data_IF_870730152796
#
_entry.id   IF_870730152796
#
_cell.length_a   1.000
_cell.length_b   1.000
_cell.length_c   1.000
_cell.angle_alpha   90.00
_cell.angle_beta   90.00
_cell.angle_gamma   90.00
#
_symmetry.space_group_name_H-M   'P 1'
#
loop_
_entity.id
_entity.type
_entity.pdbx_description
1 polymer ?
#
# COMPACT_ATOMS: atom_id res chain seq x y z
N UNK A 1 22.43 -30.15 20.79
CA UNK A 1 21.31 -29.17 20.72
C UNK A 1 20.90 -29.56 19.26
N UNK A 2 19.52 -29.32 19.35
CA UNK A 2 18.34 -29.43 18.20
C UNK A 2 19.07 -28.95 17.40
N UNK A 3 19.01 -29.63 15.99
CA UNK A 3 18.90 -29.42 14.43
C UNK A 3 18.43 -27.46 14.38
N UNK A 4 19.16 -26.54 13.50
CA UNK A 4 18.30 -25.63 13.12
C UNK A 4 17.10 -26.31 11.75
N UNK A 5 15.76 -25.84 12.10
CA UNK A 5 15.08 -26.44 10.93
C UNK A 5 14.64 -25.10 10.04
N UNK A 6 14.51 -26.07 8.65
CA UNK A 6 14.34 -24.73 7.72
C UNK A 6 13.07 -24.75 6.93
N UNK A 7 12.18 -23.70 6.92
CA UNK A 7 11.36 -24.26 5.90
C UNK A 7 11.80 -22.69 4.65
N UNK A 8 11.00 -23.65 3.15
CA UNK A 8 10.86 -22.54 2.27
C UNK A 8 9.33 -21.86 1.69
N UNK A 9 9.31 -20.76 1.06
CA UNK A 9 8.83 -20.37 0.46
C UNK A 9 9.16 -20.04 -1.21
N UNK A 10 8.57 -20.46 -2.07
CA UNK A 10 8.87 -19.54 -3.90
C UNK A 10 8.14 -18.79 -3.67
N UNK A 11 8.59 -18.07 -4.31
CA UNK A 11 8.34 -16.89 -4.80
C UNK A 11 8.30 -16.70 -6.24
N UNK A 12 6.91 -16.15 -6.82
CA UNK A 12 7.17 -16.44 -8.39
C UNK A 12 6.12 -15.09 -8.50
N UNK A 13 6.46 -14.04 -9.91
CA UNK A 13 5.70 -13.30 -10.15
C UNK A 13 5.53 -13.10 -11.61
N UNK A 14 4.04 -13.46 -11.84
CA UNK A 14 3.66 -13.74 -13.34
C UNK A 14 4.00 -14.97 -13.57
N UNK A 15 4.14 -16.18 -12.79
CA UNK A 15 4.61 -17.45 -12.93
C UNK A 15 6.10 -17.59 -13.49
N UNK A 16 6.99 -16.32 -13.67
CA UNK A 16 8.57 -16.69 -13.59
C UNK A 16 8.76 -16.93 -12.04
N UNK A 17 9.45 -17.74 -12.03
CA UNK A 17 10.37 -17.75 -10.64
C UNK A 17 11.64 -16.80 -10.34
N UNK A 18 10.85 -16.00 -9.56
CA UNK A 18 11.90 -15.13 -8.75
C UNK A 18 13.04 -15.09 -7.80
N UNK A 19 13.00 -16.39 -6.85
CA UNK A 19 13.25 -16.72 -5.68
C UNK A 19 12.63 -17.47 -4.60
N UNK A 20 13.40 -17.64 -3.99
CA UNK A 20 12.85 -18.27 -2.32
C UNK A 20 12.97 -17.31 -1.39
N UNK A 21 12.47 -17.16 -0.30
CA UNK A 21 12.43 -16.85 1.03
C UNK A 21 12.63 -17.88 2.33
N UNK A 22 13.64 -18.22 2.75
CA UNK A 22 13.45 -19.32 3.82
C UNK A 22 13.26 -18.53 5.48
N UNK A 23 12.73 -19.28 6.34
CA UNK A 23 12.16 -19.08 7.59
C UNK A 23 13.01 -20.36 8.59
N UNK A 24 14.27 -19.83 9.59
CA UNK A 24 15.06 -20.75 10.25
C UNK A 24 13.73 -20.57 11.69
N UNK A 25 14.26 -21.88 12.38
CA UNK A 25 13.74 -21.99 13.82
C UNK A 25 14.43 -21.40 14.48
N UNK A 26 15.66 -20.33 14.83
CA UNK A 26 15.87 -19.56 15.19
C UNK A 26 15.67 -18.22 14.90
N UNK A 27 14.64 -17.54 14.13
CA UNK A 27 14.12 -16.28 13.45
C UNK A 27 14.41 -16.08 12.48
N UNK A 28 15.80 -16.70 11.99
CA UNK A 28 16.34 -16.23 11.03
C UNK A 28 15.56 -16.35 9.62
N UNK A 29 15.30 -14.76 8.62
CA UNK A 29 15.09 -14.80 7.93
C UNK A 29 16.04 -14.95 6.37
N UNK A 30 15.75 -15.67 5.14
CA UNK A 30 16.63 -15.34 4.00
C UNK A 30 16.26 -15.24 3.20
N UNK A 31 16.32 -13.83 2.27
CA UNK A 31 15.38 -14.05 0.46
C UNK A 31 16.50 -14.10 -0.15
N UNK A 32 16.59 -15.06 -1.29
CA UNK A 32 18.02 -15.05 -2.05
C UNK A 32 16.87 -15.70 -3.21
N UNK A 33 16.91 -14.36 -4.19
CA UNK A 33 16.64 -14.66 -5.41
C UNK A 33 17.23 -15.52 -6.22
N UNK A 34 16.61 -16.45 -7.61
CA UNK A 34 17.04 -17.01 -8.58
C UNK A 34 17.77 -16.99 -9.17
N UNK A 35 19.37 -17.84 -9.73
CA UNK A 35 20.02 -17.65 -10.62
C UNK A 35 19.53 -17.27 -11.98
N UNK A 36 18.54 -17.84 -12.42
CA UNK A 36 18.11 -17.95 -13.97
C UNK A 36 17.25 -16.39 -14.13
N UNK A 37 16.76 -16.01 -12.88
CA UNK A 37 16.25 -14.63 -12.47
C UNK A 37 17.37 -13.91 -12.52
N UNK A 38 18.01 -13.94 -11.72
CA UNK A 38 19.45 -12.29 -11.78
C UNK A 38 19.76 -12.73 -13.46
N UNK A 39 20.63 -13.37 -13.81
CA UNK A 39 20.76 -13.71 -15.13
C UNK A 39 19.79 -13.27 -16.55
N UNK A 40 18.51 -13.06 -16.29
CA UNK A 40 17.48 -12.71 -17.30
C UNK A 40 17.65 -11.36 -17.01
N UNK A 41 18.45 -11.04 -18.56
CA UNK A 41 17.75 -9.70 -19.20
C UNK A 41 16.48 -8.87 -19.37
N UNK A 42 15.23 -10.24 -19.12
CA UNK A 42 13.91 -9.91 -19.41
C UNK A 42 13.61 -9.98 -18.50
N UNK A 43 14.40 -9.73 -17.44
CA UNK A 43 13.23 -10.66 -16.12
C UNK A 43 12.16 -9.68 -15.50
N UNK A 44 10.97 -10.01 -15.36
CA UNK A 44 9.98 -9.04 -14.69
C UNK A 44 10.36 -8.05 -13.46
N UNK A 45 9.95 -7.36 -13.42
CA UNK A 45 10.37 -6.32 -12.50
C UNK A 45 9.62 -6.42 -10.82
N UNK A 46 10.49 -7.45 -10.37
CA UNK A 46 9.92 -6.99 -8.77
C UNK A 46 10.51 -5.93 -8.07
N UNK A 47 10.91 -5.15 -7.95
CA UNK A 47 10.77 -3.52 -8.16
C UNK A 47 11.57 -2.49 -8.62
N UNK A 48 11.39 -1.32 -7.98
CA UNK A 48 11.53 -0.25 -9.19
C UNK A 48 13.11 -0.15 -8.93
N UNK A 49 13.87 -0.33 -7.82
CA UNK A 49 15.54 -0.34 -7.20
C UNK A 49 16.12 -1.45 -8.22
N UNK A 50 15.26 -2.47 -8.74
CA UNK A 50 16.28 -3.40 -9.81
C UNK A 50 16.00 -2.96 -11.10
N UNK A 51 15.48 -2.16 -11.56
CA UNK A 51 15.52 -1.51 -12.91
C UNK A 51 16.68 -1.19 -13.71
N UNK A 52 17.87 -0.45 -12.58
CA UNK A 52 19.01 0.07 -13.36
C UNK A 52 20.25 -1.31 -13.26
N UNK A 53 20.38 -1.55 -14.34
CA UNK A 53 21.34 -3.04 -14.30
C UNK A 53 22.61 -2.60 -13.50
N UNK A 54 23.26 -1.98 -13.16
CA UNK A 54 24.27 -1.51 -12.27
C UNK A 54 24.14 -1.19 -11.19
N UNK A 55 22.96 -0.80 -10.65
CA UNK A 55 22.08 -0.49 -8.99
C UNK A 55 22.23 -1.81 -8.83
N UNK A 56 21.24 -3.05 -9.13
CA UNK A 56 21.11 -3.93 -8.95
C UNK A 56 21.92 -4.83 -8.99
N UNK A 57 23.45 -4.89 -9.71
CA UNK A 57 24.25 -5.66 -9.84
C UNK A 57 25.30 -5.29 -8.00
N UNK A 58 25.21 -3.94 -8.07
CA UNK A 58 25.76 -3.66 -6.57
C UNK A 58 25.33 -4.40 -6.08
N UNK A 59 23.91 -4.22 -5.36
CA UNK A 59 22.98 -4.31 -4.08
C UNK A 59 23.16 -6.03 -4.26
N UNK A 60 23.52 -6.80 -5.10
CA UNK A 60 23.49 -8.36 -5.25
C UNK A 60 24.96 -8.75 -4.50
N UNK A 61 25.95 -7.95 -5.07
CA UNK A 61 27.24 -8.14 -4.87
C UNK A 61 27.57 -7.68 -3.09
N UNK A 62 26.91 -6.85 -2.64
CA UNK A 62 26.65 -6.16 -1.26
C UNK A 62 26.13 -7.07 0.07
N UNK A 63 24.50 -7.08 -0.73
CA UNK A 63 23.64 -7.32 0.16
C UNK A 63 22.65 -9.04 0.06
N UNK A 64 23.14 -9.44 -1.53
CA UNK A 64 22.41 -10.63 -1.66
C UNK A 64 23.40 -11.39 -1.09
N UNK A 65 22.39 -12.84 -0.46
CA UNK A 65 21.52 -13.12 -0.23
C UNK A 65 20.94 -12.51 1.38
N UNK A 66 20.21 -12.02 1.22
CA UNK A 66 19.12 -10.47 2.35
C UNK A 66 18.77 -11.33 3.65
N UNK A 67 19.91 -11.39 4.84
CA UNK A 67 19.34 -11.96 6.03
C UNK A 67 18.98 -10.83 6.36
N UNK A 68 17.93 -11.21 7.15
CA UNK A 68 17.19 -10.45 8.26
C UNK A 68 17.11 -11.53 9.35
N UNK A 69 16.38 -10.99 10.75
CA UNK A 69 15.39 -11.72 11.76
C UNK A 69 14.66 -11.17 12.32
N UNK A 70 13.57 -12.63 12.64
CA UNK A 70 12.35 -12.17 12.82
C UNK A 70 11.66 -11.63 11.95
N UNK A 71 11.63 -10.40 11.24
CA UNK A 71 10.87 -9.97 10.29
C UNK A 71 11.70 -10.01 8.93
N UNK A 72 11.12 -10.10 7.85
CA UNK A 72 11.28 -10.80 6.25
C UNK A 72 12.02 -8.96 5.72
N UNK A 73 12.59 -9.57 4.79
CA UNK A 73 13.31 -8.08 3.92
C UNK A 73 12.08 -7.27 3.52
N UNK A 74 12.33 -5.79 3.59
CA UNK A 74 11.18 -4.91 3.14
C UNK A 74 10.38 -5.34 2.06
N UNK A 75 10.81 -5.86 0.88
CA UNK A 75 10.30 -5.66 -0.28
C UNK A 75 8.96 -7.13 -0.03
N UNK A 76 9.09 -7.95 1.46
CA UNK A 76 8.03 -9.20 1.52
C UNK A 76 7.14 -8.33 2.72
N UNK A 77 7.92 -7.83 3.53
CA UNK A 77 7.52 -7.64 5.27
C UNK A 77 6.26 -6.39 4.74
N UNK A 78 6.43 -5.32 3.91
CA UNK A 78 5.37 -4.76 3.62
C UNK A 78 4.05 -4.84 2.81
N UNK A 79 4.13 -6.15 1.99
CA UNK A 79 3.11 -6.69 1.98
C UNK A 79 1.98 -7.73 3.04
N UNK A 80 2.39 -7.86 4.43
CA UNK A 80 1.85 -8.31 4.92
C UNK A 80 0.70 -7.14 6.05
N UNK A 81 -0.03 -7.44 6.72
CA UNK A 81 -1.23 -6.56 7.29
C UNK A 81 -0.18 -6.33 8.55
N UNK A 82 -0.95 -5.20 8.68
CA UNK A 82 -0.28 -4.09 10.17
C UNK A 82 -1.45 -4.43 11.21
N UNK A 83 -1.38 -3.41 12.58
CA UNK A 83 -2.20 -3.80 13.58
C UNK A 83 -2.87 -5.15 13.82
N UNK A 84 -4.37 -4.52 13.72
CA UNK A 84 -5.00 -6.05 14.33
C UNK A 84 -5.17 -6.81 13.29
N UNK A 85 -5.00 -6.55 12.13
CA UNK A 85 -5.33 -7.62 11.51
C UNK A 85 -4.11 -8.72 11.33
N UNK A 86 -3.01 -7.70 11.72
CA UNK A 86 -2.01 -8.56 11.73
C UNK A 86 -1.72 -9.92 13.14
N UNK A 87 -2.39 -9.30 14.27
CA UNK A 87 -2.80 -9.73 15.32
C UNK A 87 -3.47 -11.16 15.04
N UNK A 88 -4.25 -11.10 14.00
CA UNK A 88 -5.60 -12.18 13.51
C UNK A 88 -4.86 -13.43 12.76
N UNK A 89 -4.14 -13.15 12.17
CA UNK A 89 -3.05 -14.06 10.96
C UNK A 89 -1.93 -14.52 12.27
N UNK A 90 -1.54 -13.88 13.22
CA UNK A 90 -0.43 -14.57 13.72
C UNK A 90 -0.90 -15.01 15.07
N UNK A 91 -2.34 -14.81 15.63
CA UNK A 91 -3.29 -15.75 16.12
C UNK A 91 -3.59 -17.22 15.81
N UNK A 92 -4.16 -17.19 14.33
CA UNK A 92 -4.28 -18.08 13.41
C UNK A 92 -3.61 -18.68 13.75
N UNK A 93 -2.16 -18.23 13.01
CA UNK A 93 -1.03 -19.27 12.97
C UNK A 93 -0.44 -19.88 14.18
N UNK A 94 -0.91 -19.46 15.59
CA UNK A 94 -0.29 -19.51 16.36
C UNK A 94 0.75 -19.19 16.56
N UNK A 95 1.57 -17.90 16.21
CA UNK A 95 2.93 -17.44 15.87
C UNK A 95 2.90 -16.33 16.53
N UNK A 96 4.20 -15.44 17.33
CA UNK A 96 4.09 -14.48 17.55
C UNK A 96 4.09 -13.05 16.33
N UNK A 97 3.44 -12.35 16.65
CA UNK A 97 3.24 -10.59 15.46
C UNK A 97 4.59 -10.81 14.92
N UNK A 98 5.25 -10.32 15.28
CA UNK A 98 6.60 -10.38 14.90
C UNK A 98 7.46 -11.58 13.75
N UNK A 99 7.04 -12.71 13.76
CA UNK A 99 7.52 -13.78 13.34
C UNK A 99 5.93 -13.52 11.93
N UNK A 100 7.65 -13.05 10.65
CA UNK A 100 6.87 -12.55 9.88
C UNK A 100 6.69 -14.11 8.72
N UNK A 101 7.89 -14.76 8.60
CA UNK A 101 7.98 -15.80 7.66
C UNK A 101 6.42 -16.66 7.70
N UNK A 102 6.04 -17.48 9.08
CA UNK A 102 4.58 -17.62 9.07
C UNK A 102 3.43 -17.12 8.44
N UNK A 103 3.42 -15.69 8.52
CA UNK A 103 2.48 -15.13 8.50
C UNK A 103 2.09 -14.66 6.67
N UNK A 104 3.53 -15.10 6.03
CA UNK A 104 3.93 -14.92 4.53
C UNK A 104 3.34 -15.79 4.01
N UNK A 105 3.84 -17.10 4.74
CA UNK A 105 3.60 -18.25 4.04
C UNK A 105 1.93 -18.78 4.39
N UNK A 106 0.89 -18.13 4.75
CA UNK A 106 -0.47 -18.08 5.15
C UNK A 106 -1.14 -17.08 4.15
N UNK A 107 -0.11 -15.95 3.89
CA UNK A 107 -0.95 -14.80 2.51
C UNK A 107 -0.45 -15.34 1.26
N UNK A 108 0.36 -16.22 1.28
CA UNK A 108 1.31 -15.83 -0.02
C UNK A 108 0.72 -15.84 -1.15
N UNK A 109 -0.80 -16.62 -1.03
CA UNK A 109 -1.80 -16.56 -2.37
C UNK A 109 -2.46 -15.03 -2.94
N UNK A 110 -3.13 -14.23 -1.47
CA UNK A 110 -3.76 -13.23 -2.38
C UNK A 110 -2.75 -11.95 -1.06
N UNK A 111 -1.52 -11.91 -1.76
CA UNK A 111 -0.63 -10.71 -1.57
C UNK A 111 -0.77 -9.46 -2.70
N UNK A 112 -0.98 -7.85 -2.28
CA UNK A 112 -1.00 -6.97 -3.25
C UNK A 112 -0.09 -7.19 -4.26
N UNK A 113 -0.35 -6.62 -5.85
CA UNK A 113 0.54 -7.07 -7.00
C UNK A 113 0.14 -8.06 -7.49
N UNK A 114 1.25 -9.05 -8.04
CA UNK A 114 1.54 -10.18 -8.43
C UNK A 114 2.31 -10.80 -8.15
N UNK A 115 2.90 -10.87 -7.06
CA UNK A 115 3.89 -11.64 -6.06
C UNK A 115 3.07 -12.97 -6.02
N UNK A 116 3.53 -14.08 -5.67
CA UNK A 116 2.67 -15.68 -4.94
C UNK A 116 4.00 -16.28 -4.24
N UNK A 117 3.97 -16.30 -3.01
CA UNK A 117 4.47 -16.91 -2.16
C UNK A 117 3.90 -18.25 -1.98
N UNK A 118 4.60 -19.41 -2.10
CA UNK A 118 4.07 -20.72 -1.92
C UNK A 118 4.98 -21.94 -1.42
N UNK A 119 4.38 -22.53 -0.01
CA UNK A 119 5.05 -23.39 0.27
C UNK A 119 6.07 -24.23 -0.67
N UNK A 120 6.98 -25.31 -0.18
CA UNK A 120 7.93 -25.69 -0.70
C UNK A 120 8.32 -27.01 0.31
N UNK A 121 8.04 -28.06 -0.44
CA UNK A 121 8.26 -29.75 0.47
C UNK A 121 9.92 -29.43 0.66
N UNK A 122 10.22 -29.98 1.39
CA UNK A 122 11.63 -30.23 2.09
C UNK A 122 12.74 -30.80 1.21
N UNK A 123 12.11 -30.86 0.53
CA UNK A 123 13.01 -32.59 -0.46
C UNK A 123 12.77 -31.51 -2.12
N UNK A 124 12.44 -30.47 -2.28
CA UNK A 124 12.07 -29.46 -3.42
C UNK A 124 12.80 -27.85 -3.22
N UNK A 125 13.63 -28.12 -1.97
CA UNK A 125 14.08 -26.40 -1.48
C UNK A 125 15.44 -26.68 -2.33
N UNK A 126 15.91 -25.76 -3.19
CA UNK A 126 17.06 -25.65 -3.57
C UNK A 126 18.25 -25.06 -2.70
N UNK A 127 19.40 -26.05 -3.31
CA UNK A 127 20.73 -26.20 -2.35
C UNK A 127 20.75 -24.88 -1.73
N UNK A 128 21.10 -23.42 -3.13
CA UNK A 128 21.32 -22.21 -3.14
C UNK A 128 20.14 -21.33 -1.84
N UNK A 129 19.02 -22.04 -1.89
CA UNK A 129 18.32 -21.30 -0.73
C UNK A 129 18.51 -21.28 0.44
N UNK A 130 19.13 -22.70 0.63
CA UNK A 130 19.75 -23.32 2.16
C UNK A 130 20.75 -22.75 2.57
N UNK A 131 21.54 -22.23 1.91
CA UNK A 131 22.83 -20.90 2.21
C UNK A 131 23.96 -22.51 2.43
N UNK A 132 25.16 -22.07 2.82
CA UNK A 132 26.33 -22.97 3.15
C UNK A 132 26.57 -22.83 4.54
N UNK A 133 25.97 -22.94 5.47
CA UNK A 133 25.77 -23.02 6.90
C UNK A 133 25.34 -24.13 8.13
N UNK A 134 26.23 -25.11 8.50
CA UNK A 134 25.46 -25.60 9.76
C UNK A 134 24.71 -26.81 8.90
N UNK A 135 24.58 -27.28 10.16
CA UNK A 135 23.69 -28.50 10.28
C UNK A 135 21.88 -28.06 9.72
N UNK A 136 21.83 -27.70 9.18
CA UNK A 136 20.43 -27.47 8.69
C UNK A 136 19.39 -28.36 8.58
N UNK A 137 18.14 -28.63 8.57
CA UNK A 137 17.24 -29.69 8.34
C UNK A 137 15.80 -29.02 7.75
N UNK A 138 16.01 -29.26 6.63
CA UNK A 138 15.14 -28.82 5.63
C UNK A 138 13.53 -29.39 6.14
N UNK A 139 12.36 -28.50 6.48
CA UNK A 139 11.45 -29.27 7.15
C UNK A 139 10.26 -28.46 5.96
N UNK A 140 8.86 -29.28 5.47
CA UNK A 140 7.65 -28.33 4.99
C UNK A 140 7.17 -27.61 6.32
N UNK A 141 6.25 -26.40 6.00
CA UNK A 141 5.40 -25.58 6.80
C UNK A 141 3.95 -25.59 6.79
N UNK A 142 3.50 -26.23 7.30
CA UNK A 142 2.08 -26.74 8.00
C UNK A 142 1.20 -25.31 7.89
N UNK A 143 0.49 -25.18 7.01
CA UNK A 143 -0.43 -24.07 7.08
C UNK A 143 -1.66 -24.13 7.43
N UNK A 144 -2.45 -23.69 8.64
CA UNK A 144 -4.31 -23.89 8.82
C UNK A 144 -4.83 -23.22 7.72
N UNK A 145 -5.79 -24.14 7.53
CA UNK A 145 -7.18 -23.85 6.79
C UNK A 145 -7.58 -22.32 6.77
N UNK A 146 -7.37 -21.60 5.80
CA UNK A 146 -7.73 -20.18 5.32
C UNK A 146 -9.37 -20.16 6.01
N UNK A 147 -10.30 -20.87 6.62
CA UNK A 147 -11.25 -21.02 7.15
C UNK A 147 -11.83 -20.40 8.08
N UNK A 148 -10.98 -20.60 8.86
CA UNK A 148 -11.08 -19.89 10.62
C UNK A 148 -12.10 -19.22 10.47
N UNK A 149 -13.23 -18.54 11.55
CA UNK A 149 -13.44 -17.28 11.99
C UNK A 149 -12.57 -16.96 12.77
N UNK A 150 -12.88 -15.47 12.75
CA UNK A 150 -12.03 -14.92 13.95
C UNK A 150 -13.01 -13.69 14.46
N UNK A 151 -12.67 -13.39 16.05
CA UNK A 151 -13.01 -11.95 16.71
C UNK A 151 -11.81 -11.26 17.16
N UNK A 152 -12.07 -9.88 16.81
CA UNK A 152 -10.86 -8.83 17.09
C UNK A 152 -11.73 -7.79 17.34
N UNK A 153 -11.12 -6.85 18.13
CA UNK A 153 -11.43 -5.32 18.31
C UNK A 153 -10.23 -4.38 17.51
N UNK A 154 -10.21 -4.00 16.80
CA UNK A 154 -9.25 -2.89 15.88
C UNK A 154 -10.05 -2.09 15.26
N UNK A 155 -8.85 -0.86 14.81
CA UNK A 155 -9.23 0.35 14.27
C UNK A 155 -10.24 0.00 13.00
N UNK A 156 -9.51 -0.10 11.81
CA UNK A 156 -10.68 -0.73 10.70
C UNK A 156 -10.15 -1.76 10.15
N UNK A 157 -10.76 -2.58 9.77
CA UNK A 157 -10.71 -4.33 9.17
C UNK A 157 -11.13 -4.00 7.32
N UNK A 158 -10.11 -4.53 6.49
CA UNK A 158 -10.41 -4.45 5.26
C UNK A 158 -10.01 -5.91 4.90
N UNK A 159 -11.01 -6.11 4.03
CA UNK A 159 -11.07 -7.65 3.37
C UNK A 159 -10.92 -7.66 2.04
N UNK A 160 -10.27 -8.70 1.38
CA UNK A 160 -10.90 -8.71 -0.22
C UNK A 160 -11.36 -9.51 -0.73
N UNK A 161 -12.39 -8.92 -1.43
CA UNK A 161 -13.84 -10.17 -1.84
C UNK A 161 -13.62 -9.59 -3.13
N UNK A 162 -14.67 -10.44 -3.51
CA UNK A 162 -15.33 -10.42 -5.22
C UNK A 162 -16.72 -9.89 -5.06
N UNK A 163 -17.04 -8.92 -5.85
CA UNK A 163 -18.75 -8.89 -6.45
C UNK A 163 -19.25 -9.62 -7.27
N UNK A 164 -20.35 -10.10 -6.43
CA UNK A 164 -21.34 -11.00 -7.43
C UNK A 164 -22.84 -10.51 -7.54
N UNK A 165 -22.62 -9.49 -8.43
CA UNK A 165 -24.26 -8.94 -8.12
C UNK A 165 -24.68 -7.90 -7.09
N UNK A 166 -23.74 -7.63 -7.06
CA UNK A 166 -24.03 -6.54 -5.82
C UNK A 166 -23.42 -6.83 -4.31
N UNK A 167 -23.71 -8.45 -4.43
CA UNK A 167 -23.09 -9.13 -2.88
C UNK A 167 -21.29 -9.40 -2.82
N UNK A 168 -20.71 -8.68 -1.70
CA UNK A 168 -19.41 -9.27 -1.58
C UNK A 168 -18.81 -9.96 -0.85
N UNK A 169 -18.37 -11.28 -0.84
CA UNK A 169 -18.27 -12.27 -0.74
C UNK A 169 -16.57 -12.72 -0.49
N UNK A 170 -15.91 -13.32 0.57
CA UNK A 170 -14.91 -13.80 0.95
C UNK A 170 -14.66 -15.07 -0.15
N UNK A 171 -14.74 -14.71 -1.38
CA UNK A 171 -14.70 -15.83 -2.47
C UNK A 171 -13.29 -16.47 -2.59
N UNK A 172 -13.52 -17.75 -2.80
CA UNK A 172 -12.70 -18.73 -3.19
C UNK A 172 -11.46 -18.76 -2.51
N UNK A 173 -10.47 -19.47 -2.00
CA UNK A 173 -9.32 -19.70 -1.35
C UNK A 173 -8.09 -20.03 -2.87
N UNK A 174 -8.95 -20.35 -3.75
CA UNK A 174 -8.13 -20.28 -5.38
C UNK A 174 -8.06 -19.12 -5.69
N UNK A 175 -9.36 -17.86 -5.84
CA UNK A 175 -9.05 -17.08 -6.75
C UNK A 175 -9.38 -15.54 -5.40
N UNK A 176 -7.97 -14.62 -5.71
CA UNK A 176 -7.58 -13.72 -4.79
C UNK A 176 -9.25 -12.33 -5.10
N UNK A 177 -9.49 -11.62 -4.64
CA UNK A 177 -10.83 -10.87 -4.32
C UNK A 177 -10.47 -9.40 -5.30
N UNK A 178 -11.67 -8.80 -5.86
CA UNK A 178 -11.12 -7.69 -7.11
C UNK A 178 -11.65 -6.39 -6.27
N UNK A 179 -12.66 -6.70 -5.16
CA UNK A 179 -12.32 -5.49 -4.47
C UNK A 179 -11.66 -5.58 -3.01
N UNK A 180 -11.94 -4.46 -2.20
CA UNK A 180 -11.05 -4.75 -0.87
C UNK A 180 -12.59 -3.38 -0.47
N UNK A 181 -12.52 -4.49 0.89
CA UNK A 181 -13.75 -3.89 1.37
C UNK A 181 -13.19 -3.50 3.12
N UNK A 182 -13.58 -2.24 3.13
CA UNK A 182 -12.95 -1.71 4.69
C UNK A 182 -14.43 -1.40 5.45
N UNK A 183 -14.39 -2.50 6.76
CA UNK A 183 -15.70 -1.88 7.80
C UNK A 183 -15.40 -0.43 8.36
N UNK A 184 -16.66 -0.20 8.77
CA UNK A 184 -16.61 0.84 9.90
C UNK A 184 -15.70 0.56 11.04
N UNK A 185 -15.03 1.64 11.78
CA UNK A 185 -13.88 1.43 12.50
C UNK A 185 -14.40 1.46 13.75
N UNK A 186 -13.63 0.55 14.59
CA UNK A 186 -14.42 0.97 16.30
C UNK A 186 -13.86 2.28 17.10
N UNK A 187 -12.81 2.69 16.05
CA UNK A 187 -11.93 4.33 17.30
C UNK A 187 -12.18 5.55 16.48
N UNK A 188 -12.94 5.27 15.34
CA UNK A 188 -12.98 6.65 14.42
C UNK A 188 -14.16 6.51 13.68
N UNK A 189 -15.26 6.76 14.22
CA UNK A 189 -16.79 7.13 13.84
C UNK A 189 -17.30 7.21 12.10
N UNK A 190 -17.74 6.94 11.46
CA UNK A 190 -17.90 7.26 10.12
C UNK A 190 -16.93 6.97 8.92
N UNK A 191 -15.75 6.66 9.34
CA UNK A 191 -14.44 6.32 8.47
C UNK A 191 -15.11 6.01 7.03
N UNK A 192 -15.53 5.04 6.77
CA UNK A 192 -16.07 4.60 5.68
C UNK A 192 -16.83 5.81 4.68
N UNK A 193 -17.74 6.69 5.35
CA UNK A 193 -18.76 7.93 4.75
C UNK A 193 -17.41 8.92 4.49
N UNK A 194 -16.32 9.10 5.21
CA UNK A 194 -15.32 10.20 5.29
C UNK A 194 -14.59 10.02 4.26
N UNK A 195 -14.35 8.21 4.09
CA UNK A 195 -13.11 7.97 3.04
C UNK A 195 -13.43 8.04 1.28
N UNK A 196 -14.97 7.22 1.59
CA UNK A 196 -15.81 7.67 0.59
C UNK A 196 -16.00 9.20 -0.40
N UNK A 197 -16.74 10.24 0.42
CA UNK A 197 -16.77 11.67 0.17
C UNK A 197 -15.24 12.09 -0.31
N UNK A 198 -14.23 11.83 0.49
CA UNK A 198 -13.08 12.33 0.09
C UNK A 198 -12.04 11.77 -0.96
N UNK A 199 -12.42 10.37 -1.58
CA UNK A 199 -12.13 10.35 -2.64
C UNK A 199 -12.45 10.89 -3.77
N UNK A 200 -14.45 11.27 -4.03
CA UNK A 200 -15.08 11.55 -4.40
C UNK A 200 -14.55 13.21 -4.74
N UNK A 201 -13.79 13.77 -3.81
CA UNK A 201 -13.48 15.18 -3.73
C UNK A 201 -12.54 15.39 -4.92
N UNK A 202 -11.72 14.16 -4.43
CA UNK A 202 -10.08 14.21 -5.09
C UNK A 202 -10.52 13.56 -6.85
N UNK A 203 -10.91 13.08 -6.57
CA UNK A 203 -11.79 12.52 -8.06
C UNK A 203 -12.47 13.82 -9.33
N UNK A 204 -12.94 14.37 -8.36
CA UNK A 204 -13.58 16.29 -8.70
C UNK A 204 -12.64 17.25 -9.16
N UNK A 205 -11.46 17.00 -8.55
CA UNK A 205 -10.51 17.57 -8.21
C UNK A 205 -8.89 17.48 -9.65
N UNK A 206 -9.26 16.07 -10.24
CA UNK A 206 -8.20 15.79 -10.99
C UNK A 206 -7.46 14.50 -10.58
N UNK A 207 -7.62 14.16 -9.62
CA UNK A 207 -6.81 12.57 -8.72
C UNK A 207 -7.78 11.09 -9.48
N UNK A 208 -6.80 10.66 -10.02
CA UNK A 208 -7.00 9.34 -10.77
C UNK A 208 -7.05 8.72 -9.53
N UNK A 209 -8.15 8.28 -9.54
CA UNK A 209 -8.59 6.93 -8.24
C UNK A 209 -9.34 5.58 -8.83
N UNK A 210 -9.30 4.54 -8.70
CA UNK A 210 -10.40 3.49 -8.74
C UNK A 210 -11.44 3.72 -8.54
N UNK A 211 -12.46 2.85 -9.24
CA UNK A 211 -13.82 2.63 -8.69
C UNK A 211 -13.91 2.29 -7.51
N UNK A 212 -14.97 2.89 -6.65
CA UNK A 212 -15.35 3.35 -5.13
C UNK A 212 -17.09 3.31 -5.01
N UNK A 213 -17.17 2.53 -3.78
CA UNK A 213 -18.48 2.11 -3.92
C UNK A 213 -18.76 2.56 -1.87
N UNK A 214 -20.33 2.86 -1.69
CA UNK A 214 -20.64 2.53 -0.68
C UNK A 214 -21.39 1.19 -0.28
N UNK A 215 -21.15 0.24 0.29
CA UNK A 215 -21.49 -0.96 0.59
C UNK A 215 -22.45 -1.05 1.78
N UNK A 216 -23.72 -1.47 1.88
CA UNK A 216 -24.42 -1.89 2.45
C UNK A 216 -23.71 -3.10 3.49
N UNK A 217 -23.81 -2.68 5.33
CA UNK A 217 -23.23 -3.59 5.63
C UNK A 217 -23.75 -5.25 5.52
N UNK A 218 -25.50 -5.26 4.95
CA UNK A 218 -26.38 -6.09 4.64
C UNK A 218 -25.85 -7.09 3.64
N UNK A 219 -25.45 -6.42 2.52
CA UNK A 219 -24.27 -6.96 1.42
C UNK A 219 -23.31 -7.50 1.61
N UNK A 220 -22.90 -7.45 2.71
CA UNK A 220 -21.19 -8.21 2.81
C UNK A 220 -21.51 -9.92 3.82
N UNK A 221 -21.20 -10.88 2.88
CA UNK A 221 -21.48 -11.97 3.53
C UNK A 221 -19.89 -12.40 4.50
N UNK A 222 -19.98 -13.42 4.91
CA UNK A 222 -18.85 -14.51 5.59
C UNK A 222 -17.82 -13.48 6.40
N UNK A 223 -18.53 -11.93 7.08
CA UNK A 223 -17.57 -11.57 7.74
C UNK A 223 -17.20 -12.21 8.92
N UNK A 224 -15.73 -12.35 9.41
CA UNK A 224 -15.28 -12.65 10.45
C UNK A 224 -16.17 -12.61 12.06
N UNK A 225 -16.48 -13.19 12.70
CA UNK A 225 -17.26 -12.97 14.08
C UNK A 225 -16.51 -12.26 14.94
N UNK A 226 -16.81 -10.56 14.57
CA UNK A 226 -16.32 -9.09 14.58
C UNK A 226 -17.44 -8.14 15.20
N UNK A 227 -16.56 -7.61 16.20
CA UNK A 227 -17.76 -6.82 17.30
C UNK A 227 -17.38 -5.37 16.65
N UNK A 228 -18.07 -4.79 15.36
CA UNK A 228 -18.27 -3.65 14.61
C UNK A 228 -19.10 -2.40 15.71
N UNK A 229 -19.03 -1.18 15.09
CA UNK A 229 -20.17 -0.41 15.72
C UNK A 229 -21.37 -0.41 14.54
N UNK A 230 -22.21 0.07 15.29
CA UNK A 230 -23.24 -0.20 14.33
C UNK A 230 -23.73 0.85 13.48
N UNK A 231 -22.89 0.72 12.57
CA UNK A 231 -23.45 1.94 11.33
C UNK A 231 -23.23 0.92 9.95
N UNK A 232 -23.89 1.50 9.11
CA UNK A 232 -25.17 0.59 8.09
C UNK A 232 -23.79 0.44 6.62
N UNK A 233 -22.99 1.46 6.57
CA UNK A 233 -21.80 1.45 5.50
C UNK A 233 -20.48 0.82 5.63
N UNK A 234 -19.51 0.21 4.99
CA UNK A 234 -18.73 -0.08 4.18
C UNK A 234 -18.12 0.64 3.58
N UNK A 235 -16.72 0.71 3.16
CA UNK A 235 -16.42 1.47 1.83
C UNK A 235 -15.76 0.53 1.14
N UNK A 236 -16.38 0.20 -0.50
CA UNK A 236 -15.72 -0.64 -1.10
C UNK A 236 -14.78 0.09 -2.06
N UNK A 237 -13.77 -0.31 -2.70
CA UNK A 237 -12.68 0.41 -3.39
C UNK A 237 -12.58 -1.19 -4.21
N UNK A 238 -12.05 -0.66 -5.84
CA UNK A 238 -11.76 -1.64 -6.61
C UNK A 238 -10.38 -1.88 -6.93
N UNK A 239 -9.85 -3.27 -6.71
CA UNK A 239 -8.36 -3.48 -7.05
C UNK A 239 -7.84 -2.80 -8.12
N UNK A 240 -6.75 -2.28 -8.44
CA UNK A 240 -6.44 -1.68 -9.66
C UNK A 240 -5.20 -2.87 -9.85
N UNK A 241 -5.00 -3.77 -8.82
CA UNK A 241 -3.58 -4.61 -9.21
C UNK A 241 -4.22 -6.42 -9.81
N UNK A 242 -5.61 -6.16 -10.05
CA UNK A 242 -6.93 -6.84 -10.34
C UNK A 242 -7.40 -6.36 -11.43
N UNK A 243 -6.85 -7.04 -12.42
CA UNK A 243 -8.05 -6.84 -14.09
C UNK A 243 -9.19 -8.29 -13.85
N UNK A 244 -9.93 -7.93 -15.12
CA UNK A 244 -10.80 -9.13 -15.41
C UNK A 244 -10.65 -10.76 -15.65
N UNK A 245 -10.84 -11.65 -15.38
CA UNK A 245 -10.76 -13.02 -15.54
C UNK A 245 -9.80 -13.34 -14.06
N UNK A 246 -9.08 -12.36 -12.79
CA UNK A 246 -8.27 -12.68 -12.17
C UNK A 246 -7.02 -12.90 -12.44
N UNK A 247 -6.62 -11.98 -13.61
CA UNK A 247 -5.70 -11.65 -13.96
C UNK A 247 -4.78 -10.48 -12.98
N UNK A 248 -3.26 -10.73 -12.27
CA UNK A 248 -2.83 -9.82 -11.30
C UNK A 248 -2.02 -9.25 -12.11
N UNK A 249 -2.15 -7.64 -11.82
CA UNK A 249 -0.79 -6.93 -11.81
C UNK A 249 -0.02 -6.68 -10.95
N UNK A 250 1.77 -6.77 -10.69
CA UNK A 250 2.40 -6.26 -9.92
C UNK A 250 2.49 -4.94 -9.88
N UNK A 251 2.26 -4.75 -8.58
CA UNK A 251 2.74 -3.54 -7.47
C UNK A 251 3.74 -3.35 -6.23
N UNK A 252 3.79 -2.39 -6.03
CA UNK A 252 4.91 -2.55 -4.99
C UNK A 252 4.34 -0.91 -4.29
N UNK A 253 4.89 -0.68 -2.91
CA UNK A 253 4.62 1.06 -2.19
C UNK A 253 6.04 1.65 -1.99
N UNK A 254 5.89 2.66 -2.19
CA UNK A 254 7.49 3.13 -1.61
C UNK A 254 8.11 2.85 -0.49
N UNK A 255 7.71 2.46 0.61
CA UNK A 255 8.19 1.65 1.39
C UNK A 255 8.73 0.20 0.69
N UNK A 256 8.75 -0.20 -0.15
CA UNK A 256 8.99 -1.56 -0.73
C UNK A 256 10.18 -0.98 -1.35
N UNK A 257 9.92 0.23 -1.83
CA UNK A 257 11.01 0.64 -2.86
C UNK A 257 12.11 1.29 -2.49
N UNK A 258 12.33 2.01 -1.17
CA UNK A 258 12.69 2.34 -0.47
C UNK A 258 13.52 1.34 0.59
N UNK A 259 13.45 0.44 0.97
CA UNK A 259 13.48 -0.73 1.64
C UNK A 259 13.43 -0.43 3.21
N UNK A 260 12.53 0.59 3.22
CA UNK A 260 11.79 1.17 4.85
C UNK A 260 11.12 -0.42 5.37
N UNK A 261 10.96 -0.30 6.47
CA UNK A 261 9.94 -1.24 7.34
C UNK A 261 8.80 -0.20 7.59
N UNK A 262 7.36 -1.09 7.59
CA UNK A 262 6.34 -0.29 7.69
C UNK A 262 6.42 0.59 9.49
N UNK A 263 6.85 0.05 9.85
CA UNK A 263 6.68 1.68 11.47
C UNK A 263 8.12 2.64 11.36
N UNK A 264 8.47 2.23 9.98
CA UNK A 264 9.63 3.88 9.83
C UNK A 264 8.76 4.76 8.58
N UNK A 265 7.22 4.21 8.30
CA UNK A 265 6.57 4.91 7.19
C UNK A 265 6.89 6.28 7.04
N UNK A 266 6.90 7.29 7.97
CA UNK A 266 6.69 8.70 8.17
C UNK A 266 8.45 9.39 8.63
N UNK A 267 9.53 8.10 9.05
CA UNK A 267 10.95 8.87 8.79
C UNK A 267 11.21 8.48 7.66
N UNK A 268 11.48 7.30 6.94
CA UNK A 268 11.91 7.14 5.60
C UNK A 268 11.35 7.82 4.84
N UNK A 269 12.20 8.20 4.08
CA UNK A 269 11.68 9.15 2.56
C UNK A 269 10.96 10.50 2.39
N UNK A 270 11.65 11.49 1.88
CA UNK A 270 11.20 12.82 1.69
C UNK A 270 10.01 12.81 0.01
N UNK A 271 9.31 13.51 0.17
CA UNK A 271 8.47 13.81 -1.34
C UNK A 271 9.01 14.02 -2.44
N UNK A 272 10.07 14.63 -2.08
CA UNK A 272 11.08 15.15 -3.08
C UNK A 272 11.84 13.84 -3.75
N UNK A 273 11.97 12.68 -2.77
CA UNK A 273 12.64 11.52 -3.34
C UNK A 273 11.74 10.51 -4.35
N UNK A 274 10.44 10.54 -3.62
CA UNK A 274 9.23 9.95 -4.42
C UNK A 274 8.91 10.08 -5.67
N UNK A 275 8.99 11.83 -5.81
CA UNK A 275 8.95 12.85 -7.21
C UNK A 275 10.05 12.39 -8.20
N UNK A 276 11.22 12.46 -7.29
CA UNK A 276 12.71 12.37 -8.22
C UNK A 276 12.64 10.90 -9.21
N UNK A 277 12.35 9.97 -8.27
CA UNK A 277 11.69 8.73 -8.89
C UNK A 277 11.00 8.48 -9.64
N UNK A 278 9.74 8.88 -9.36
CA UNK A 278 8.58 8.89 -10.15
C UNK A 278 8.89 9.75 -11.89
N UNK A 279 9.32 10.87 -11.51
CA UNK A 279 10.57 11.68 -12.78
C UNK A 279 11.17 10.67 -13.96
N UNK A 280 12.14 10.26 -13.07
CA UNK A 280 13.26 9.59 -13.87
C UNK A 280 13.15 7.97 -14.19
N UNK A 281 12.33 7.36 -13.19
CA UNK A 281 12.18 6.21 -13.63
C UNK A 281 11.22 4.98 -13.99
N UNK A 282 9.66 5.75 -14.20
CA UNK A 282 8.59 5.90 -14.65
C UNK A 282 8.98 5.73 -16.26
N UNK A 283 7.98 5.08 -16.53
CA UNK A 283 7.38 5.02 -18.16
C UNK A 283 6.79 6.48 -18.30
N UNK A 284 6.26 7.01 -17.76
CA UNK A 284 5.50 8.37 -18.09
C UNK A 284 5.76 9.57 -16.99
N UNK A 285 6.99 9.57 -16.63
CA UNK A 285 7.34 10.11 -15.52
C UNK A 285 6.67 12.11 -15.07
N UNK A 286 7.13 12.64 -16.72
CA UNK A 286 6.11 13.88 -16.80
C UNK A 286 4.96 13.97 -15.61
N UNK A 287 4.23 12.95 -16.58
CA UNK A 287 2.37 12.88 -16.09
C UNK A 287 2.72 12.03 -14.86
N UNK A 288 3.15 11.05 -14.35
CA UNK A 288 3.26 10.48 -13.13
C UNK A 288 3.38 11.40 -11.77
N UNK A 289 4.98 12.00 -12.11
CA UNK A 289 4.43 13.20 -11.05
C UNK A 289 3.95 14.64 -11.13
N UNK A 290 3.39 14.63 -12.07
CA UNK A 290 1.89 15.28 -12.03
C UNK A 290 1.26 15.33 -11.30
N UNK A 291 0.82 14.03 -11.65
CA UNK A 291 -0.59 13.45 -10.70
C UNK A 291 0.03 12.95 -9.29
N UNK A 292 1.60 12.53 -8.67
CA UNK A 292 1.89 13.44 -7.38
C UNK A 292 1.51 14.56 -7.04
N UNK A 293 1.81 15.50 -7.49
CA UNK A 293 1.83 17.24 -7.29
C UNK A 293 0.27 17.43 -6.94
N UNK A 294 -0.78 16.63 -7.88
CA UNK A 294 -2.17 16.41 -7.76
C UNK A 294 -2.59 16.27 -6.16
N UNK A 295 -1.90 15.38 -6.43
CA UNK A 295 -2.55 14.34 -4.90
C UNK A 295 -1.82 15.09 -3.62
N UNK A 296 -0.71 15.58 -3.22
CA UNK A 296 -0.34 16.25 -2.45
C UNK A 296 -0.79 17.35 -2.46
N UNK A 297 -1.68 18.23 -3.43
CA UNK A 297 -2.45 19.69 -3.16
C UNK A 297 -3.67 19.09 -2.96
N UNK A 298 -4.04 17.77 -2.99
CA UNK A 298 -5.64 17.36 -2.58
C UNK A 298 -5.53 17.42 -1.15
N UNK A 299 -4.27 16.34 -0.36
CA UNK A 299 -3.84 15.67 0.76
C UNK A 299 -3.77 17.34 1.21
N UNK A 300 -3.31 18.12 1.27
CA UNK A 300 -3.15 19.86 2.28
C UNK A 300 -4.90 20.09 1.88
N UNK A 301 -5.71 19.44 0.68
CA UNK A 301 -6.80 20.38 0.63
C UNK A 301 -7.88 19.94 1.91
N UNK A 302 -7.66 18.38 1.75
CA UNK A 302 -8.32 17.76 2.53
C UNK A 302 -7.84 17.59 4.07
N UNK A 303 -7.06 17.82 4.30
CA UNK A 303 -6.42 17.92 5.90
C UNK A 303 -6.12 16.61 6.22
N UNK A 304 -5.65 15.79 5.21
CA UNK A 304 -5.32 14.27 5.07
C UNK A 304 -3.55 14.34 5.74
N UNK A 305 -3.79 13.94 6.85
CA UNK A 305 -2.10 13.76 7.80
C UNK A 305 -1.60 12.08 7.47
N UNK A 306 -2.20 12.00 6.76
CA UNK A 306 -1.52 10.15 7.08
C UNK A 306 -1.21 9.65 5.58
N UNK A 307 -0.96 10.53 4.15
CA UNK A 307 -0.34 10.56 3.45
C UNK A 307 1.41 10.09 3.13
N UNK A 308 1.17 9.12 3.68
CA UNK A 308 2.76 8.44 3.87
C UNK A 308 3.37 7.49 2.57
N UNK A 309 4.75 7.22 2.95
CA UNK A 309 5.03 5.67 1.97
C UNK A 309 4.03 4.66 1.64
N UNK A 310 3.74 4.21 2.26
CA UNK A 310 2.90 3.11 1.92
C UNK A 310 1.40 3.53 0.94
N UNK A 311 1.45 5.00 0.74
CA UNK A 311 0.18 5.24 0.13
C UNK A 311 0.42 5.99 -1.07
N UNK A 312 1.79 5.60 -1.78
CA UNK A 312 2.40 5.86 -2.92
C UNK A 312 2.79 4.47 -3.52
N UNK A 313 2.02 3.89 -4.36
CA UNK A 313 2.15 2.92 -5.12
C UNK A 313 2.97 2.86 -6.37
N UNK A 314 3.46 1.75 -7.02
CA UNK A 314 3.51 2.28 -8.55
C UNK A 314 2.88 0.53 -8.87
N UNK A 315 2.41 0.68 -10.05
CA UNK A 315 1.99 -0.58 -10.68
C UNK A 315 2.92 -0.32 -12.02
N UNK A 316 2.68 -2.18 -12.68
CA UNK A 316 3.82 -2.20 -13.63
C UNK A 316 2.78 -3.20 -14.51
N UNK A 317 1.86 -2.24 -15.82
CA UNK A 317 0.83 -3.13 -16.65
C UNK A 317 1.41 -4.15 -17.48
N UNK A 318 2.93 -3.69 -17.59
CA UNK A 318 3.58 -4.69 -19.22
C UNK A 318 4.34 -5.49 -17.90
N UNK A 319 4.26 -5.81 -17.18
CA UNK A 319 5.25 -6.19 -16.12
C UNK A 319 7.01 -5.60 -16.00
N UNK A 320 6.92 -4.78 -16.51
CA UNK A 320 8.84 -3.71 -16.72
C UNK A 320 8.37 -3.02 -16.22
N UNK A 321 7.55 -1.80 -16.98
CA UNK A 321 7.81 -0.63 -16.75
C UNK A 321 6.61 -0.44 -16.01
N UNK A 322 7.34 1.00 -14.62
CA UNK A 322 6.64 1.64 -13.23
C UNK A 322 5.56 2.47 -14.01
N UNK A 323 4.75 2.35 -13.69
CA UNK A 323 3.67 3.77 -13.40
C UNK A 323 3.41 4.58 -12.33
N UNK A 324 2.94 5.23 -11.72
CA UNK A 324 2.45 5.92 -10.79
C UNK A 324 0.81 4.90 -10.97
N UNK A 325 0.44 4.18 -9.91
CA UNK A 325 -0.70 3.53 -9.17
C UNK A 325 -1.74 4.97 -9.21
N UNK A 326 -3.07 4.14 -9.44
CA UNK A 326 -4.33 4.68 -8.60
C UNK A 326 -4.02 5.28 -7.44
N UNK A 327 -4.71 6.41 -7.12
CA UNK A 327 -4.22 6.89 -5.07
C UNK A 327 -5.92 6.10 -4.75
N UNK A 328 -5.27 5.91 -3.31
CA UNK A 328 -6.40 5.36 -2.52
C UNK A 328 -6.07 6.12 -1.10
N UNK A 329 -6.88 5.65 -0.03
CA UNK A 329 -6.85 5.83 1.30
C UNK A 329 -6.37 7.42 1.56
N UNK A 330 -7.48 8.01 0.86
CA UNK A 330 -7.70 9.69 0.84
C UNK A 330 -8.42 9.87 2.08
N UNK A 331 -7.94 10.39 3.15
CA UNK A 331 -8.83 10.56 4.07
C UNK A 331 -8.69 11.51 4.81
N UNK A 332 -9.74 13.07 5.40
CA UNK A 332 -9.91 13.75 6.25
C UNK A 332 -9.06 13.44 7.68
N UNK A 333 -8.00 13.06 8.10
CA UNK A 333 -7.78 12.56 9.28
C UNK A 333 -8.23 13.53 10.33
N UNK A 334 -7.75 15.59 9.99
CA UNK A 334 -8.12 16.16 11.14
C UNK A 334 -9.10 16.22 11.75
N UNK A 335 -10.51 15.44 11.24
CA UNK A 335 -11.75 14.99 11.67
C UNK A 335 -11.84 14.42 12.66
N UNK A 336 -10.43 13.75 12.59
CA UNK A 336 -10.60 12.09 14.15
C UNK A 336 -9.41 12.82 14.94
N UNK A 337 -8.15 13.46 14.77
CA UNK A 337 -7.70 13.80 15.47
C UNK A 337 -7.06 15.50 15.52
N UNK A 338 -8.00 15.88 17.23
CA UNK A 338 -8.01 17.25 17.56
C UNK A 338 -6.24 17.89 17.82
N UNK A 339 -6.49 18.61 16.58
CA UNK A 339 -4.94 20.16 16.98
C UNK A 339 -4.35 19.36 15.30
N UNK A 340 -4.50 18.56 14.88
CA UNK A 340 -3.80 17.97 13.55
C UNK A 340 -3.62 19.31 12.90
N UNK A 341 -2.45 19.68 12.55
CA UNK A 341 -1.91 20.76 11.75
C UNK A 341 -1.03 20.45 10.56
N UNK A 342 -0.72 19.42 10.04
CA UNK A 342 0.79 18.53 9.68
C UNK A 342 0.03 17.68 8.23
N UNK A 343 1.14 17.21 7.31
CA UNK A 343 0.61 16.35 6.46
C UNK A 343 1.99 15.35 6.90
N UNK A 344 1.87 14.44 6.05
CA UNK A 344 2.87 13.23 6.88
C UNK A 344 4.34 13.31 6.20
N UNK A 345 4.70 13.45 5.84
CA UNK A 345 5.58 13.85 5.25
C UNK A 345 6.95 15.28 4.72
N UNK A 346 7.93 15.88 4.73
CA UNK A 346 8.07 17.26 4.19
C UNK A 346 8.39 17.60 3.00
N UNK A 347 7.51 18.32 2.79
CA UNK A 347 7.60 19.14 1.18
C UNK A 347 8.28 20.32 1.54
N UNK A 348 9.54 20.55 0.90
CA UNK A 348 10.36 22.13 0.57
C UNK A 348 10.17 22.43 2.44
N UNK A 349 10.35 21.57 2.99
CA UNK A 349 11.27 21.57 4.45
C UNK A 349 9.85 21.71 5.56
N UNK A 350 8.44 22.07 5.25
CA UNK A 350 7.62 22.48 5.97
C UNK A 350 6.83 20.91 5.88
N UNK A 351 5.68 21.14 6.88
CA UNK A 351 4.62 19.75 7.46
C UNK A 351 2.91 20.47 7.31
N UNK A 352 3.60 22.02 7.57
CA UNK A 352 2.37 22.65 8.38
C UNK A 352 1.16 22.82 6.85
N UNK A 353 -0.21 22.67 7.11
CA UNK A 353 -1.35 23.01 6.17
C UNK A 353 -1.48 24.19 5.86
N UNK A 354 -1.22 24.92 7.01
CA UNK A 354 -1.55 26.42 6.83
C UNK A 354 -0.47 27.30 6.10
N UNK A 355 0.66 26.71 6.35
CA UNK A 355 2.04 27.34 5.94
C UNK A 355 2.69 27.57 4.13
N UNK A 356 1.73 25.86 3.49
CA UNK A 356 2.18 25.51 2.07
C UNK A 356 1.42 26.51 1.29
N UNK A 357 2.19 26.82 0.04
CA UNK A 357 1.63 27.76 -0.60
C UNK A 357 2.25 27.28 -2.20
N UNK A 358 2.35 27.70 -3.30
CA UNK A 358 2.71 27.46 -4.68
C UNK A 358 4.03 27.99 -4.67
N UNK A 359 4.53 28.34 -3.63
CA UNK A 359 6.06 28.48 -3.54
C UNK A 359 6.68 27.16 -3.22
N UNK A 360 6.04 26.54 -2.15
CA UNK A 360 6.61 25.39 -1.81
C UNK A 360 6.29 24.17 -3.02
N UNK A 361 5.51 23.97 -3.62
CA UNK A 361 5.23 23.11 -4.77
C UNK A 361 6.56 24.06 -5.62
N UNK A 362 6.61 24.48 -5.88
CA UNK A 362 7.65 25.07 -7.08
C UNK A 362 8.98 24.96 -6.29
N UNK A 363 9.06 25.18 -5.35
CA UNK A 363 10.64 24.47 -4.77
C UNK A 363 10.80 22.69 -4.32
N UNK A 364 9.69 22.49 -4.48
CA UNK A 364 10.08 20.31 -4.43
C UNK A 364 9.90 19.90 -5.79
N UNK A 365 9.20 20.83 -6.59
CA UNK A 365 9.53 20.44 -7.99
C UNK A 365 10.97 20.43 -8.68
N UNK A 366 11.72 21.53 -8.45
CA UNK A 366 12.72 22.24 -8.69
C UNK A 366 14.17 21.20 -8.11
N UNK A 367 14.09 21.26 -6.60
CA UNK A 367 14.97 20.38 -5.78
C UNK A 367 14.88 18.79 -6.14
N UNK A 368 13.58 18.40 -6.98
CA UNK A 368 13.69 16.83 -7.13
C UNK A 368 13.73 17.06 -9.15
N UNK A 369 14.60 17.83 -9.54
CA UNK A 369 14.42 17.92 -10.83
C UNK A 369 13.59 18.18 -12.13
N UNK A 370 12.60 18.29 -11.07
CA UNK A 370 10.92 18.47 -12.36
C UNK A 370 10.51 19.77 -13.05
N UNK A 371 10.33 20.03 -14.15
CA UNK A 371 9.59 21.11 -14.82
C UNK A 371 8.84 22.08 -13.85
N UNK A 372 8.50 22.88 -13.35
CA UNK A 372 7.58 23.62 -12.65
C UNK A 372 6.02 24.32 -13.48
N UNK A 373 6.45 24.29 -14.79
CA UNK A 373 5.64 24.54 -15.88
C UNK A 373 4.39 23.83 -15.81
N UNK A 374 4.64 22.72 -16.17
CA UNK A 374 3.57 21.39 -16.28
C UNK A 374 2.95 21.52 -14.97
N UNK A 375 3.86 21.49 -14.15
CA UNK A 375 3.31 20.87 -12.82
C UNK A 375 2.42 22.57 -11.99
N UNK A 376 2.91 23.16 -12.66
CA UNK A 376 2.09 24.80 -12.28
C UNK A 376 0.80 24.97 -13.15
N UNK A 377 0.54 24.26 -14.00
CA UNK A 377 -0.76 24.38 -14.88
C UNK A 377 -2.06 23.32 -14.06
N UNK A 378 -1.69 22.40 -13.79
CA UNK A 378 -2.59 21.01 -13.39
C UNK A 378 -2.83 21.38 -11.80
N UNK A 379 -1.65 22.11 -11.34
CA UNK A 379 -2.18 22.62 -9.46
C UNK A 379 -3.16 23.66 -10.13
N UNK A 380 -2.94 24.73 -10.99
CA UNK A 380 -4.44 25.81 -10.85
C UNK A 380 -5.25 24.85 -11.12
N UNK A 381 -5.53 23.68 -12.29
CA UNK A 381 -6.87 23.41 -12.67
C UNK A 381 -7.38 22.43 -11.65
N UNK A 382 -6.49 21.80 -11.01
CA UNK A 382 -7.04 21.28 -9.62
C UNK A 382 -7.86 21.92 -8.61
N UNK A 383 -7.04 23.46 -8.36
CA UNK A 383 -7.51 24.43 -7.22
C UNK A 383 -8.68 25.38 -7.68
N UNK A 384 -8.91 25.08 -9.31
CA UNK A 384 -10.31 25.53 -10.03
C UNK A 384 -11.57 24.82 -9.59
N UNK A 385 -11.25 23.87 -9.82
CA UNK A 385 -12.23 22.58 -10.13
C UNK A 385 -12.37 21.93 -8.27
N UNK A 386 -11.46 21.97 -7.30
CA UNK A 386 -11.61 22.21 -5.80
C UNK A 386 -12.56 23.37 -5.44
N UNK A 387 -12.50 24.69 -6.02
CA UNK A 387 -12.79 26.11 -5.18
C UNK A 387 -14.25 26.12 -6.09
N UNK A 388 -14.64 25.52 -7.22
CA UNK A 388 -16.24 25.56 -8.47
C UNK A 388 -16.59 24.58 -7.53
N UNK A 389 -16.30 23.00 -7.71
CA UNK A 389 -17.03 21.54 -7.31
C UNK A 389 -17.24 21.14 -5.49
N UNK A 390 -16.43 21.36 -5.13
CA UNK A 390 -15.95 20.80 -4.21
C UNK A 390 -17.23 21.62 -2.93
N UNK A 391 -17.45 22.73 -2.40
CA UNK A 391 -18.44 23.62 -2.00
C UNK A 391 -19.88 22.82 -1.51
N UNK A 392 -20.61 22.62 -3.21
CA UNK A 392 -21.64 22.24 -3.52
C UNK A 392 -21.39 20.55 -3.06
N UNK A 393 -20.57 19.89 -3.37
CA UNK A 393 -20.36 18.06 -3.55
C UNK A 393 -20.04 17.61 -2.23
N UNK A 394 -19.43 18.92 -1.20
CA UNK A 394 -19.25 17.89 0.30
C UNK A 394 -20.73 18.33 0.97
N UNK A 395 -21.95 19.54 0.75
CA UNK A 395 -22.88 20.03 1.19
C UNK A 395 -23.64 18.72 0.53
N UNK A 396 -23.50 18.17 -0.26
CA UNK A 396 -24.49 16.97 -1.01
C UNK A 396 -23.94 15.91 -0.74
N UNK A 397 -22.95 15.71 0.18
CA UNK A 397 -21.78 14.34 0.41
C UNK A 397 -22.43 13.81 1.79
N UNK A 398 -22.68 12.26 1.36
CA UNK A 398 -22.77 11.44 2.63
C UNK A 398 -21.20 11.87 4.55
N UNK A 399 -20.99 12.18 4.32
CA UNK A 399 -20.30 12.90 5.12
C UNK A 399 -21.17 13.97 6.03
N UNK A 400 -20.82 13.12 7.97
CA UNK A 400 -21.27 14.13 8.93
C UNK A 400 -21.29 15.52 8.86
N UNK A 401 -22.62 16.20 8.70
CA UNK A 401 -22.32 17.50 9.24
C UNK A 401 -20.98 17.93 10.01
N UNK A 402 -20.70 17.34 11.08
CA UNK A 402 -19.95 17.94 12.08
C UNK A 402 -18.00 17.85 11.28
N UNK A 403 -17.82 16.59 10.50
CA UNK A 403 -16.74 16.46 9.72
C UNK A 403 -16.81 17.79 8.31
N UNK A 404 -17.88 17.76 7.91
CA UNK A 404 -18.01 18.85 6.50
C UNK A 404 -17.51 19.92 7.53
N UNK A 405 -18.10 20.66 8.65
CA UNK A 405 -17.38 21.97 8.66
C UNK A 405 -16.01 22.17 9.64
N UNK A 406 -15.76 20.78 9.71
CA UNK A 406 -14.31 21.13 10.14
C UNK A 406 -13.33 20.67 8.97
N UNK A 407 -13.94 20.34 7.75
CA UNK A 407 -13.54 20.64 6.59
C UNK A 407 -13.56 22.11 5.97
N UNK A 408 -14.91 22.88 6.04
CA UNK A 408 -14.95 24.01 5.70
C UNK A 408 -13.88 24.97 6.30
N UNK A 409 -14.04 24.71 7.78
CA UNK A 409 -13.21 25.64 8.34
C UNK A 409 -11.57 25.53 8.10
N UNK A 410 -11.01 24.22 7.68
CA UNK A 410 -9.79 23.82 7.05
C UNK A 410 -9.42 24.85 6.14
N UNK A 411 -10.38 24.91 5.32
CA UNK A 411 -10.12 25.48 4.05
C UNK A 411 -10.14 27.12 4.42
N UNK A 412 -10.83 27.86 4.87
CA UNK A 412 -10.58 29.08 4.87
C UNK A 412 -9.05 29.53 6.10
N UNK A 413 -8.83 28.26 6.81
CA UNK A 413 -7.49 28.53 7.11
C UNK A 413 -6.26 28.64 6.28
N UNK A 414 -6.58 28.08 5.27
CA UNK A 414 -5.19 27.47 4.46
C UNK A 414 -4.47 28.98 3.73
N UNK A 415 -3.34 29.02 3.04
CA UNK A 415 -2.73 29.85 3.15
C UNK A 415 -3.26 30.38 1.39
N UNK A 416 -3.60 31.74 1.06
CA UNK A 416 -4.52 32.25 0.29
C UNK A 416 -4.27 31.45 -1.33
N UNK A 417 -3.71 30.70 -1.88
CA UNK A 417 -3.07 30.78 -2.64
C UNK A 417 -3.95 29.00 -2.73
N UNK A 418 -4.11 28.63 -1.52
CA UNK A 418 -5.50 27.86 -1.43
C UNK A 418 -6.38 27.79 -1.17
N UNK A 419 -6.91 28.69 -0.46
CA UNK A 419 -8.41 28.71 0.29
C UNK A 419 -9.58 28.68 -0.91
N UNK A 420 -10.47 27.95 -0.20
CA UNK A 420 -11.24 27.86 -0.69
C UNK A 420 -13.12 28.52 0.16
N UNK A 421 -13.81 29.09 -0.56
CA UNK A 421 -14.69 30.31 -0.55
C UNK A 421 -15.88 29.18 0.59
#
# INVERSE_FOLDING_TARGET
MSAETVAALKLTLHSQLVGYVTGHSNGKNVLTLAPDYIDDPHRRTLTLSHLNPGIFRRQLANKHPYITHHRLHPVLSNLLPEGALRGLVAQAMKVHPDSEFPLLSWLGQDLPGALVATPVSAEHIPAYALGNHGKITPVSIDTPDHRSHFSLAGVQMKFSMHDRDGRYITADPTAPGDWIIKTPSTVHPFVPLNEYTCMKLAQLAGVDIPEIRLVGMDMIDSLPAINLPDEQWAYGIRRYDRLAGGQRVHSEDFAQVLYAYAHDKYRSGRYEQIAKLLYTQTRHGQRDVTQMAVRLLVNVLLANGDAHLKNWSLIYPDTFSAELSPAYDIVATKVFIPGESQFASNMADTKAWYDVSLEHFKRWAETSGIPWRPVLVHLRETLDAARTLWPEALAASVMKPNQQAILRQHWQQLHADFRIS
#
